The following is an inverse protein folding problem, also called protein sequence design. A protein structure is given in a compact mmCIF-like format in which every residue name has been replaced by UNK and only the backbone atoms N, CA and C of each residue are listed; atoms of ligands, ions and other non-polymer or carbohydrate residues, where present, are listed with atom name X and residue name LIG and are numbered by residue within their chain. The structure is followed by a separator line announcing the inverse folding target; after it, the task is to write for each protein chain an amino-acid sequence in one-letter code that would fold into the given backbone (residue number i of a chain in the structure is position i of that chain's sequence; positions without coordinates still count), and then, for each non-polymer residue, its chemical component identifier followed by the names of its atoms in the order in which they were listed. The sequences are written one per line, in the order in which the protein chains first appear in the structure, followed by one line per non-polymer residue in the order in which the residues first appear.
data_IF_123899898591
#
_entry.id   IF_123899898591
#
_cell.length_a   1.000
_cell.length_b   1.000
_cell.length_c   1.000
_cell.angle_alpha   90.00
_cell.angle_beta   90.00
_cell.angle_gamma   90.00
#
_symmetry.space_group_name_H-M   'P 1'
#
loop_
_entity.id
_entity.type
_entity.pdbx_description
1 polymer ?
#
# COMPACT_ATOMS: atom_id res chain seq x y z
N UNK A 1 67.03 30.37 -14.50
CA UNK A 1 67.18 30.41 -13.33
C UNK A 1 66.50 31.33 -12.68
N UNK A 2 65.08 31.07 -11.86
CA UNK A 2 65.02 31.91 -10.62
C UNK A 2 64.78 33.13 -10.36
N UNK A 3 63.79 33.74 -10.08
CA UNK A 3 62.86 33.55 -9.22
C UNK A 3 61.04 34.00 -9.91
N UNK A 4 59.63 34.35 -9.58
CA UNK A 4 59.39 33.93 -8.67
C UNK A 4 58.74 35.11 -7.52
N UNK A 5 57.57 35.66 -7.79
CA UNK A 5 57.28 36.29 -6.52
C UNK A 5 55.75 36.63 -6.90
N UNK A 6 54.58 36.31 -6.23
CA UNK A 6 53.52 36.31 -6.33
C UNK A 6 52.55 37.28 -6.60
N UNK A 7 51.68 36.70 -7.55
CA UNK A 7 50.24 37.35 -7.83
C UNK A 7 49.14 36.37 -8.04
N UNK A 8 48.91 35.55 -6.82
CA UNK A 8 47.72 34.35 -7.06
C UNK A 8 46.76 35.35 -7.84
N UNK A 9 45.31 34.41 -7.68
CA UNK A 9 43.72 34.69 -7.95
C UNK A 9 43.65 35.19 -8.87
N UNK A 10 42.98 34.14 -9.59
CA UNK A 10 41.65 33.98 -10.26
C UNK A 10 41.06 33.50 -11.12
N UNK A 11 41.44 31.73 -10.63
CA UNK A 11 40.95 30.75 -11.29
C UNK A 11 39.44 31.08 -11.77
N UNK A 12 38.93 31.14 -12.64
CA UNK A 12 37.65 31.26 -12.97
C UNK A 12 37.15 29.92 -13.01
N UNK A 13 36.67 29.98 -11.74
CA UNK A 13 35.60 28.79 -11.59
C UNK A 13 34.30 28.47 -12.10
N UNK A 14 34.43 27.71 -13.59
CA UNK A 14 33.48 27.20 -13.40
C UNK A 14 32.69 26.15 -12.98
N UNK A 15 31.91 26.46 -12.44
CA UNK A 15 30.70 25.68 -11.29
C UNK A 15 29.43 25.47 -12.12
N UNK A 16 29.61 24.32 -13.38
CA UNK A 16 28.54 23.75 -13.66
C UNK A 16 27.77 23.39 -12.81
N UNK A 17 27.25 24.18 -12.10
CA UNK A 17 25.94 23.50 -11.57
C UNK A 17 24.98 22.71 -12.49
N UNK A 18 25.06 21.47 -12.45
CA UNK A 18 24.10 20.55 -12.92
C UNK A 18 23.59 20.33 -11.86
N UNK A 19 22.34 21.29 -11.86
CA UNK A 19 20.83 21.25 -11.22
C UNK A 19 20.52 20.01 -11.32
N UNK A 20 20.45 18.84 -11.04
CA UNK A 20 20.07 17.71 -10.82
C UNK A 20 18.54 18.22 -10.20
N UNK A 21 17.42 18.05 -11.10
CA UNK A 21 16.07 18.27 -11.32
C UNK A 21 16.03 16.56 -10.82
N UNK A 22 16.15 16.53 -9.64
CA UNK A 22 15.10 15.10 -8.47
C UNK A 22 14.10 15.51 -8.95
N UNK A 23 13.07 14.69 -10.07
CA UNK A 23 11.65 14.85 -10.28
C UNK A 23 11.24 14.26 -9.06
N UNK A 24 11.11 14.66 -8.21
CA UNK A 24 9.88 14.15 -6.99
C UNK A 24 8.78 13.39 -7.64
N UNK A 25 8.72 12.53 -7.80
CA UNK A 25 7.69 11.59 -8.76
C UNK A 25 6.88 11.25 -7.24
N UNK A 26 5.95 12.41 -7.05
CA UNK A 26 5.02 12.06 -6.01
C UNK A 26 4.34 10.89 -6.16
N UNK A 27 4.55 9.96 -5.66
CA UNK A 27 3.56 8.49 -6.01
C UNK A 27 2.06 8.88 -5.61
N UNK A 28 1.38 8.88 -6.46
CA UNK A 28 0.23 9.10 -6.64
C UNK A 28 -0.50 7.89 -6.29
N UNK A 29 -1.09 8.47 -4.63
CA UNK A 29 -2.03 7.09 -4.40
C UNK A 29 -3.38 6.39 -5.37
N UNK A 30 -3.39 5.10 -5.05
CA UNK A 30 -4.74 4.40 -5.63
C UNK A 30 -6.14 5.62 -5.02
N UNK A 31 -6.88 5.84 -5.54
CA UNK A 31 -7.81 6.22 -4.57
C UNK A 31 -9.26 5.64 -4.47
N UNK A 32 -9.59 5.34 -3.04
CA UNK A 32 -10.27 4.03 -2.60
C UNK A 32 -11.35 5.09 -2.33
N UNK A 33 -12.89 4.69 -2.54
CA UNK A 33 -14.00 5.70 -2.42
C UNK A 33 -15.37 4.57 -2.24
N UNK A 34 -16.48 5.02 -1.92
CA UNK A 34 -17.93 4.23 -1.94
C UNK A 34 -17.48 3.30 -0.73
N UNK A 35 -16.53 2.90 0.26
CA UNK A 35 -16.10 2.39 1.21
C UNK A 35 -17.35 1.82 2.14
N UNK A 36 -18.06 0.52 2.50
CA UNK A 36 -19.12 0.26 2.23
C UNK A 36 -19.26 -1.26 3.07
N UNK A 37 -19.36 -1.58 4.56
CA UNK A 37 -19.67 -2.94 4.98
C UNK A 37 -21.38 -3.19 4.89
N UNK A 38 -21.57 -4.64 5.02
CA UNK A 38 -23.02 -5.11 5.21
C UNK A 38 -23.65 -4.92 6.95
N UNK A 39 -22.92 -4.33 7.75
CA UNK A 39 -23.26 -3.84 9.29
C UNK A 39 -23.19 -1.99 9.34
N UNK A 40 -22.77 -1.40 8.63
CA UNK A 40 -22.75 0.05 9.56
C UNK A 40 -21.25 0.38 9.90
N UNK A 41 -20.77 -0.48 9.50
CA UNK A 41 -18.84 0.31 9.81
C UNK A 41 -18.76 1.49 9.04
N UNK A 42 -17.52 1.85 10.16
CA UNK A 42 -17.15 3.53 9.67
C UNK A 42 -15.50 3.16 9.40
N UNK A 43 -15.25 4.43 7.75
CA UNK A 43 -14.23 4.07 7.31
C UNK A 43 -13.19 5.48 6.87
N UNK A 44 -11.70 5.63 6.85
CA UNK A 44 -11.20 6.71 6.53
C UNK A 44 -10.24 6.15 5.30
N UNK A 45 -9.76 7.22 4.58
CA UNK A 45 -8.72 7.05 3.77
C UNK A 45 -7.72 7.47 4.08
N UNK A 46 -6.30 7.10 4.00
CA UNK A 46 -4.99 8.07 4.19
C UNK A 46 -3.76 7.40 3.23
N UNK A 47 -2.70 8.03 3.65
CA UNK A 47 -1.93 7.44 3.68
C UNK A 47 -1.07 6.24 4.60
N UNK A 48 -0.41 5.31 4.33
CA UNK A 48 0.18 4.72 4.98
C UNK A 48 1.53 5.63 5.67
N UNK A 49 1.95 5.47 6.70
CA UNK A 49 3.05 6.73 7.37
C UNK A 49 3.19 5.78 8.67
N UNK A 50 4.59 6.13 8.76
CA UNK A 50 5.58 5.28 10.04
C UNK A 50 5.00 6.61 11.00
N UNK A 51 4.35 5.29 11.98
CA UNK A 51 3.51 6.26 13.13
C UNK A 51 2.21 7.00 13.13
N UNK A 52 2.16 7.15 11.86
CA UNK A 52 0.28 7.60 11.43
C UNK A 52 -0.96 6.33 12.26
N UNK A 53 -2.03 6.57 11.98
CA UNK A 53 -2.81 5.90 12.39
C UNK A 53 -3.12 4.73 12.24
N UNK A 54 -3.52 3.22 13.18
CA UNK A 54 -3.80 1.92 12.75
C UNK A 54 -5.42 2.04 12.77
N UNK A 55 -6.31 2.57 13.83
CA UNK A 55 -7.63 2.49 13.11
C UNK A 55 -7.77 4.22 13.31
N UNK A 56 -9.33 4.22 12.64
CA UNK A 56 -9.59 5.90 12.41
C UNK A 56 -10.13 6.54 13.77
N UNK A 57 -10.86 6.00 14.65
CA UNK A 57 -11.14 5.99 15.97
C UNK A 57 -10.47 5.75 17.34
N UNK A 58 -9.42 5.07 16.73
CA UNK A 58 -8.24 5.25 17.90
C UNK A 58 -7.04 5.91 17.90
N UNK A 59 -6.12 6.26 19.35
CA UNK A 59 -5.21 6.42 19.12
C UNK A 59 -3.77 5.43 18.99
N UNK A 60 -4.07 4.44 18.61
CA UNK A 60 -3.29 3.55 18.19
C UNK A 60 -2.28 3.83 17.05
N UNK A 61 -0.81 3.42 17.07
CA UNK A 61 -0.31 4.13 15.59
C UNK A 61 0.19 2.72 15.12
N UNK A 62 0.70 2.98 13.86
CA UNK A 62 1.22 1.95 13.16
C UNK A 62 3.22 2.13 12.55
N UNK A 63 3.69 1.17 13.09
CA UNK A 63 5.03 1.32 13.45
C UNK A 63 5.88 0.03 12.63
N UNK A 64 7.17 0.15 12.28
CA UNK A 64 7.89 -0.72 11.46
C UNK A 64 7.81 -1.16 10.65
N UNK A 65 7.01 -0.18 9.64
CA UNK A 65 6.12 -0.55 7.98
C UNK A 65 7.51 -0.56 7.15
N UNK A 66 7.17 -1.69 6.66
CA UNK A 66 8.17 -1.94 5.43
C UNK A 66 8.46 -1.36 4.31
N UNK A 67 9.61 -0.40 4.52
CA UNK A 67 9.88 0.59 3.05
C UNK A 67 8.90 0.56 1.75
N UNK A 68 9.01 -0.58 0.99
CA UNK A 68 8.10 -1.01 -0.33
C UNK A 68 6.24 -0.55 0.20
N UNK A 69 5.91 -0.56 1.64
CA UNK A 69 4.43 -0.27 2.00
C UNK A 69 4.59 1.34 2.37
N UNK A 70 5.68 2.30 2.64
CA UNK A 70 5.29 3.51 3.09
C UNK A 70 4.70 4.23 1.76
N UNK A 71 3.47 5.11 2.66
CA UNK A 71 3.02 5.97 1.14
C UNK A 71 1.94 5.16 0.01
N UNK A 72 1.81 4.31 0.49
CA UNK A 72 0.50 3.35 0.27
C UNK A 72 -0.82 4.07 0.55
N UNK A 73 -1.57 3.86 -0.02
CA UNK A 73 -3.21 4.14 0.12
C UNK A 73 -3.64 3.23 1.34
N UNK A 74 -4.14 3.68 2.32
CA UNK A 74 -4.17 2.60 3.55
C UNK A 74 -6.06 3.21 4.06
N UNK A 75 -6.75 1.69 4.30
CA UNK A 75 -8.01 2.07 4.51
C UNK A 75 -8.33 2.23 5.88
N UNK A 76 -8.78 2.64 6.54
CA UNK A 76 -8.64 2.90 8.26
C UNK A 76 -10.12 2.38 8.42
N UNK A 77 -10.03 0.98 9.02
CA UNK A 77 -10.83 0.41 10.23
C UNK A 77 -11.81 1.10 11.13
N UNK A 78 -12.66 1.41 12.05
CA UNK A 78 -12.66 1.23 13.11
C UNK A 78 -12.39 0.00 14.17
N UNK A 79 -11.87 0.35 14.98
CA UNK A 79 -11.46 -0.66 16.38
C UNK A 79 -11.87 -1.72 16.63
N UNK A 80 -13.77 -1.32 16.77
CA UNK A 80 -14.33 -2.32 17.46
C UNK A 80 -15.34 -2.89 15.78
N UNK A 81 -15.26 -2.39 14.69
CA UNK A 81 -15.54 -3.48 13.52
C UNK A 81 -15.18 -4.85 13.67
N UNK A 82 -16.83 -5.35 13.59
CA UNK A 82 -16.82 -6.65 14.13
C UNK A 82 -16.19 -7.34 12.87
N UNK A 83 -16.05 -9.18 12.88
CA UNK A 83 -15.52 -9.90 12.20
C UNK A 83 -16.72 -11.14 12.02
N UNK A 84 -15.84 -12.09 11.34
CA UNK A 84 -17.29 -13.35 10.79
C UNK A 84 -17.74 -13.50 9.17
N UNK A 85 -17.86 -14.48 8.87
CA UNK A 85 -18.17 -14.71 7.47
C UNK A 85 -19.54 -14.14 7.29
N UNK A 86 -20.45 -13.60 7.80
CA UNK A 86 -21.25 -12.86 7.21
C UNK A 86 -21.06 -11.78 6.57
N UNK A 87 -19.61 -11.11 6.82
CA UNK A 87 -19.32 -9.78 7.02
C UNK A 87 -18.04 -9.70 5.50
N UNK A 88 -18.78 -8.40 4.65
CA UNK A 88 -18.27 -8.28 3.53
C UNK A 88 -17.77 -7.07 3.41
N UNK A 89 -16.80 -6.47 2.99
CA UNK A 89 -15.94 -4.67 2.76
C UNK A 89 -16.21 -4.63 1.23
N UNK A 90 -16.77 -3.55 1.04
CA UNK A 90 -17.28 -3.45 -0.28
C UNK A 90 -16.18 -1.66 -0.66
N UNK A 91 -15.56 -1.64 -1.93
CA UNK A 91 -14.93 -0.08 -1.69
C UNK A 91 -14.84 -0.37 -3.39
N UNK A 92 -14.77 1.32 -3.92
CA UNK A 92 -14.39 1.40 -5.41
C UNK A 92 -12.84 1.95 -5.54
N UNK A 93 -12.30 1.75 -6.92
CA UNK A 93 -10.54 1.85 -7.07
C UNK A 93 -10.79 2.48 -8.17
N UNK A 94 -9.66 3.55 -8.30
CA UNK A 94 -9.97 4.53 -9.72
C UNK A 94 -9.12 3.40 -10.83
N UNK A 95 -8.22 3.41 -10.23
CA UNK A 95 -7.16 2.11 -11.36
C UNK A 95 -7.10 1.04 -10.72
N UNK A 96 -6.34 0.01 -11.41
CA UNK A 96 -5.70 -1.20 -10.72
C UNK A 96 -4.72 -1.15 -9.93
N UNK A 97 -5.12 -1.84 -9.03
CA UNK A 97 -4.03 -2.02 -7.36
C UNK A 97 -4.08 -3.66 -7.03
N UNK A 98 -2.87 -3.87 -6.51
CA UNK A 98 -2.74 -4.94 -5.16
C UNK A 98 -3.46 -4.43 -3.99
N UNK A 99 -4.29 -4.89 -3.58
CA UNK A 99 -4.90 -5.22 -1.79
C UNK A 99 -4.13 -6.09 -1.36
N UNK A 100 -3.37 -4.90 -0.17
CA UNK A 100 -3.10 -5.69 0.93
C UNK A 100 -4.08 -6.09 2.60
N UNK A 101 -4.10 -7.00 2.93
CA UNK A 101 -4.19 -7.34 4.40
C UNK A 101 -3.51 -7.20 5.30
N UNK A 102 -3.50 -6.71 6.49
CA UNK A 102 -3.05 -7.13 7.56
C UNK A 102 -3.42 -7.99 8.47
N UNK A 103 -3.05 -9.15 9.16
CA UNK A 103 -3.65 -10.10 9.76
C UNK A 103 -2.97 -9.88 11.14
N UNK A 104 -3.69 -9.72 12.19
CA UNK A 104 -2.76 -9.88 13.06
C UNK A 104 -2.33 -11.10 13.92
N UNK A 105 -0.81 -11.33 14.12
CA UNK A 105 -0.56 -12.78 14.50
C UNK A 105 -0.59 -13.25 15.81
N UNK A 106 -1.83 -12.70 16.43
CA UNK A 106 -2.18 -13.14 17.75
C UNK A 106 -3.37 -14.34 17.43
N UNK A 107 -3.51 -14.42 16.38
CA UNK A 107 -4.89 -15.16 15.74
C UNK A 107 -4.48 -16.43 14.67
N UNK A 108 -5.08 -17.51 14.81
CA UNK A 108 -4.69 -18.72 13.90
C UNK A 108 -4.92 -17.94 12.58
N UNK A 109 -3.73 -18.45 11.86
CA UNK A 109 -3.82 -18.01 10.28
C UNK A 109 -5.17 -18.31 9.49
N UNK A 110 -5.03 -16.85 8.49
CA UNK A 110 -6.28 -17.25 7.70
C UNK A 110 -6.85 -18.64 7.00
N UNK A 111 -5.82 -18.92 6.25
CA UNK A 111 -5.58 -19.84 5.68
C UNK A 111 -5.73 -21.41 6.67
N UNK A 112 -6.29 -20.95 7.65
CA UNK A 112 -6.28 -22.29 9.05
C UNK A 112 -7.96 -22.16 9.58
N UNK A 113 -8.47 -20.92 9.27
CA UNK A 113 -9.76 -21.04 9.43
C UNK A 113 -10.76 -21.17 8.92
N UNK A 114 -12.38 -21.22 8.97
CA UNK A 114 -13.32 -21.00 8.18
C UNK A 114 -14.17 -20.39 7.66
N UNK A 115 -13.65 -20.56 5.94
CA UNK A 115 -13.96 -19.04 5.14
C UNK A 115 -15.23 -19.30 4.10
N UNK A 116 -16.08 -18.17 4.14
CA UNK A 116 -17.10 -17.85 3.45
C UNK A 116 -16.70 -17.28 2.44
N UNK A 117 -16.45 -17.87 0.66
CA UNK A 117 -16.64 -18.99 0.28
C UNK A 117 -15.50 -19.89 0.91
N UNK A 118 -15.17 -21.09 0.78
CA UNK A 118 -14.11 -21.93 1.73
C UNK A 118 -13.11 -21.24 0.56
N UNK A 119 -11.57 -21.30 1.48
CA UNK A 119 -10.78 -21.08 0.85
C UNK A 119 -10.56 -19.94 -0.22
N UNK A 120 -11.25 -18.92 0.48
CA UNK A 120 -11.06 -17.25 -0.65
C UNK A 120 -10.01 -16.94 -0.19
N UNK A 121 -9.46 -16.23 0.87
CA UNK A 121 -8.01 -16.18 1.37
C UNK A 121 -6.86 -16.97 0.40
N UNK A 122 -6.84 -18.25 0.20
CA UNK A 122 -5.76 -18.87 -0.25
C UNK A 122 -5.74 -18.60 -1.79
N UNK A 123 -7.00 -18.82 -2.48
CA UNK A 123 -7.23 -18.64 -4.04
C UNK A 123 -6.97 -17.15 -4.12
N UNK A 124 -7.29 -16.04 -3.31
CA UNK A 124 -7.29 -14.86 -3.74
C UNK A 124 -5.75 -13.73 -2.90
N UNK A 125 -5.56 -14.53 -2.23
CA UNK A 125 -4.01 -13.79 -1.25
C UNK A 125 -3.27 -14.91 -1.23
N UNK A 126 -1.70 -14.41 -0.90
CA UNK A 126 -0.78 -14.69 -0.57
C UNK A 126 -0.01 -13.98 0.73
N UNK A 127 0.49 -15.11 1.51
CA UNK A 127 1.17 -14.55 2.52
C UNK A 127 2.52 -13.94 1.88
N UNK A 128 2.90 -12.55 2.18
CA UNK A 128 4.21 -11.71 2.10
C UNK A 128 5.29 -12.31 2.66
N UNK A 129 5.43 -12.72 3.86
CA UNK A 129 6.19 -12.91 4.85
C UNK A 129 7.00 -11.51 5.35
N UNK A 130 6.13 -10.46 5.02
CA UNK A 130 6.67 -8.98 5.77
C UNK A 130 5.46 -8.95 6.90
N UNK A 131 5.78 -8.55 7.51
CA UNK A 131 4.81 -7.71 9.04
C UNK A 131 4.89 -6.13 9.03
N UNK A 132 4.20 -5.57 9.89
CA UNK A 132 4.17 -4.45 10.51
C UNK A 132 3.49 -4.51 11.68
N UNK A 133 3.28 -3.04 12.41
CA UNK A 133 2.82 -3.18 14.09
C UNK A 133 1.97 -2.42 14.19
N UNK A 134 0.74 -3.03 15.01
CA UNK A 134 0.17 -2.11 15.76
C UNK A 134 0.88 -1.53 17.24
N UNK A 135 0.84 -0.22 17.33
CA UNK A 135 2.22 0.05 18.46
C UNK A 135 0.89 1.15 18.84
N UNK A 136 1.56 2.14 19.98
CA UNK A 136 1.76 3.18 21.10
C UNK A 136 -0.06 3.74 20.77
N UNK A 137 -0.63 3.78 22.06
CA UNK A 137 -0.74 3.66 22.84
C UNK A 137 -0.72 1.95 23.57
N UNK A 138 -0.99 1.37 22.40
CA UNK A 138 -1.21 -0.23 22.87
C UNK A 138 0.43 -0.79 22.46
N UNK A 139 0.14 -1.90 23.36
CA UNK A 139 1.21 -2.82 23.12
C UNK A 139 2.14 -3.70 21.77
N UNK A 140 3.05 -3.14 21.28
CA UNK A 140 3.02 -3.90 19.99
C UNK A 140 2.49 -5.17 19.48
N UNK A 141 2.19 -5.22 18.49
CA UNK A 141 1.48 -6.16 18.06
C UNK A 141 1.78 -6.23 16.61
N UNK A 142 1.74 -7.47 16.21
CA UNK A 142 2.24 -7.47 15.29
C UNK A 142 1.21 -7.94 14.02
N UNK A 143 1.72 -7.99 12.97
CA UNK A 143 0.38 -8.07 11.77
C UNK A 143 1.42 -8.60 10.73
N UNK A 144 0.57 -9.92 10.26
CA UNK A 144 1.19 -10.41 8.99
C UNK A 144 0.54 -9.85 7.78
N UNK A 145 1.47 -9.51 7.03
CA UNK A 145 0.97 -8.96 5.50
C UNK A 145 0.54 -9.83 4.49
N UNK A 146 -0.84 -10.13 3.79
CA UNK A 146 -0.84 -11.19 3.14
C UNK A 146 -1.19 -9.94 1.54
N UNK A 147 -0.68 -10.49 0.36
CA UNK A 147 -1.50 -9.71 -0.92
C UNK A 147 -2.24 -10.43 -1.96
N UNK A 148 -2.86 -9.52 -2.54
CA UNK A 148 -3.69 -10.01 -3.32
C UNK A 148 -2.57 -10.85 -4.73
N UNK A 149 -2.92 -11.93 -4.78
CA UNK A 149 -2.40 -12.89 -5.81
C UNK A 149 -2.53 -12.21 -7.72
N UNK A 150 -3.75 -11.06 -8.30
CA UNK A 150 -3.60 -10.61 -8.80
C UNK A 150 -4.29 -8.91 -8.80
N UNK A 151 -4.42 -8.14 -8.93
CA UNK A 151 -4.38 -6.72 -8.89
C UNK A 151 -5.96 -6.73 -9.28
N UNK A 152 -6.55 -5.99 -8.20
CA UNK A 152 -7.97 -5.62 -8.57
C UNK A 152 -8.08 -4.53 -10.22
N UNK A 153 -9.05 -4.81 -10.91
CA UNK A 153 -8.81 -3.67 -11.68
C UNK A 153 -9.77 -2.46 -11.37
N UNK A 154 -10.00 -1.29 -11.81
CA UNK A 154 -10.33 0.03 -11.74
C UNK A 154 -12.07 -0.31 -11.42
N UNK A 155 -12.69 0.21 -10.53
CA UNK A 155 -14.16 -0.07 -9.89
C UNK A 155 -14.48 -0.86 -8.47
N UNK A 156 -15.30 -1.51 -8.80
CA UNK A 156 -15.43 -2.11 -7.42
C UNK A 156 -14.61 -3.53 -7.05
N UNK A 157 -14.28 -3.31 -6.11
CA UNK A 157 -13.62 -4.42 -4.76
C UNK A 157 -14.92 -4.72 -3.64
N UNK A 158 -14.34 -6.33 -3.44
CA UNK A 158 -14.94 -6.87 -2.52
C UNK A 158 -13.82 -8.05 -1.57
N UNK A 159 -14.30 -7.61 -0.36
CA UNK A 159 -13.28 -8.13 0.61
C UNK A 159 -14.51 -9.43 0.91
N UNK A 160 -14.24 -10.66 1.42
CA UNK A 160 -15.52 -11.11 1.97
C UNK A 160 -15.14 -11.24 3.23
N UNK A 161 -15.92 -12.16 4.49
CA UNK A 161 -15.18 -12.41 5.63
C UNK A 161 -14.33 -13.28 6.09
N UNK A 162 -14.67 -13.46 7.10
CA UNK A 162 -13.87 -14.95 7.62
C UNK A 162 -14.30 -15.14 8.99
N UNK A 163 -14.11 -16.48 9.37
CA UNK A 163 -15.16 -16.94 10.87
C UNK A 163 -14.17 -15.89 11.66
N UNK A 164 -15.17 -15.44 12.66
CA UNK A 164 -15.03 -14.92 13.80
C UNK A 164 -15.23 -16.60 14.97
N UNK A 165 -14.12 -16.93 15.24
CA UNK A 165 -14.00 -17.84 16.16
C UNK A 165 -14.24 -17.05 17.55
N UNK A 166 -15.10 -18.02 18.82
CA UNK A 166 -15.64 -16.85 19.41
C UNK A 166 -14.26 -17.19 20.56
N UNK A 167 -14.11 -16.43 21.23
CA UNK A 167 -12.69 -15.76 21.71
C UNK A 167 -11.74 -15.15 21.21
N UNK A 168 -12.26 -15.59 19.77
CA UNK A 168 -10.50 -15.17 18.72
C UNK A 168 -11.60 -13.68 17.60
N UNK A 169 -12.23 -12.78 18.31
CA UNK A 169 -12.66 -11.35 17.68
C UNK A 169 -10.78 -11.09 16.02
N UNK A 170 -11.36 -11.49 15.24
CA UNK A 170 -10.20 -10.90 14.57
C UNK A 170 -11.11 -9.78 13.68
N UNK A 171 -9.58 -8.74 13.95
CA UNK A 171 -9.92 -7.41 12.57
C UNK A 171 -9.19 -7.31 11.70
N UNK A 172 -10.10 -7.62 10.64
CA UNK A 172 -9.86 -8.57 9.48
C UNK A 172 -9.62 -7.33 8.30
N UNK A 173 -9.85 -6.22 8.04
CA UNK A 173 -9.64 -5.11 7.32
C UNK A 173 -8.49 -3.71 7.05
N UNK A 174 -7.75 -4.06 8.19
CA UNK A 174 -6.64 -2.64 8.07
C UNK A 174 -6.12 -3.28 6.80
N UNK A 175 -6.59 -2.81 5.34
CA UNK A 175 -6.43 -2.83 3.97
C UNK A 175 -5.33 -1.63 3.49
N UNK A 176 -4.34 -1.96 2.58
CA UNK A 176 -3.44 -0.82 1.47
C UNK A 176 -3.79 -1.21 0.60
N UNK A 177 -3.07 -0.21 -0.64
CA UNK A 177 -3.46 -0.83 -1.74
C UNK A 177 -2.17 0.11 -2.60
N UNK A 178 -1.58 -0.53 -3.69
CA UNK A 178 -1.03 -0.51 -4.30
C UNK A 178 -1.22 -0.27 -5.78
N UNK A 179 -0.77 0.50 -6.25
CA UNK A 179 -1.31 0.55 -8.67
C UNK A 179 -0.33 -0.99 -8.57
N UNK A 180 -1.59 -1.22 -9.58
CA UNK A 180 -0.94 -2.22 -9.93
C UNK A 180 -0.73 -2.20 -11.50
N UNK A 181 0.37 -2.23 -11.69
CA UNK A 181 1.08 -1.92 -13.50
C UNK A 181 0.69 -3.42 -13.99
N UNK A 182 -0.43 -2.88 -15.17
CA UNK A 182 -0.44 -3.90 -15.65
C UNK A 182 0.19 -3.78 -17.00
N UNK A 183 0.48 -4.74 -17.73
CA UNK A 183 1.54 -5.13 -18.47
C UNK A 183 0.90 -4.41 -20.40
N UNK A 184 0.03 -3.24 -20.34
CA UNK A 184 -0.62 -2.30 -21.05
C UNK A 184 0.21 -1.47 -21.19
N UNK A 185 0.90 -1.28 -20.71
CA UNK A 185 1.74 0.13 -20.76
C UNK A 185 3.16 -0.22 -21.75
N UNK A 186 3.50 -1.04 -21.70
CA UNK A 186 4.59 -1.53 -22.57
C UNK A 186 4.37 -1.50 -24.00
N UNK A 187 2.90 -1.95 -24.52
CA UNK A 187 2.63 -1.79 -25.72
C UNK A 187 2.32 -0.26 -26.38
N UNK A 188 1.47 0.46 -25.48
CA UNK A 188 1.81 1.68 -25.86
C UNK A 188 2.79 2.66 -25.99
N UNK A 189 3.91 2.24 -25.35
CA UNK A 189 5.55 2.42 -25.15
C UNK A 189 6.01 2.18 -27.25
N UNK A 190 5.76 1.11 -27.20
CA UNK A 190 6.17 0.37 -28.60
C UNK A 190 5.28 1.23 -29.26
N UNK A 191 4.26 1.41 -29.24
CA UNK A 191 3.56 2.13 -30.38
C UNK A 191 4.02 3.33 -31.04
N UNK A 192 4.33 3.92 -29.77
CA UNK A 192 4.22 5.29 -29.63
C UNK A 192 6.14 5.56 -29.95
N UNK A 193 7.00 4.95 -29.95
CA UNK A 193 8.78 4.14 -30.36
C UNK A 193 8.09 4.64 -31.92
N UNK A 194 7.16 3.32 -32.49
CA UNK A 194 7.53 2.85 -34.14
C UNK A 194 6.57 4.00 -34.75
N UNK A 195 5.76 4.94 -34.42
CA UNK A 195 4.82 5.93 -34.84
C UNK A 195 6.09 7.33 -34.89
N UNK A 196 7.11 7.42 -34.03
CA UNK A 196 8.18 8.24 -34.24
C UNK A 196 9.57 8.05 -34.91
N UNK A 197 9.73 6.23 -35.40
CA UNK A 197 11.34 6.02 -36.20
C UNK A 197 10.33 6.25 -37.79
N UNK A 198 8.75 6.54 -38.23
CA UNK A 198 8.12 6.29 -39.24
C UNK A 198 7.94 7.81 -39.70
N UNK A 199 8.11 8.96 -38.56
CA UNK A 199 7.96 10.29 -38.94
C UNK A 199 9.03 10.97 -39.69
N UNK A 200 10.14 9.94 -39.04
CA UNK A 200 11.49 10.65 -39.78
C UNK A 200 12.16 9.81 -41.02
N UNK A 201 11.38 9.27 -41.21
CA UNK A 201 12.34 8.65 -42.52
C UNK A 201 11.11 9.36 -43.87
#
# INVERSE_FOLDING_TARGET
MKNLSHFLWSIFVVVLLFLLDVDTFAVELVEATNIKDNVGGIYKVGALEEGGKFYHDRQYTITRIPKEFLGLTHILVSADCPGGQKWKLTFEIDRSAFVYMAWDSRHKRPEERGQNPKGWVKKGFTDTGKVLFLDKPHAPTEYWIYKSIKPYLKGQVEIPGIDEVVGDPVLMWTLFLEVGKLAVDAEEKLTTIWSKIKENH
#
